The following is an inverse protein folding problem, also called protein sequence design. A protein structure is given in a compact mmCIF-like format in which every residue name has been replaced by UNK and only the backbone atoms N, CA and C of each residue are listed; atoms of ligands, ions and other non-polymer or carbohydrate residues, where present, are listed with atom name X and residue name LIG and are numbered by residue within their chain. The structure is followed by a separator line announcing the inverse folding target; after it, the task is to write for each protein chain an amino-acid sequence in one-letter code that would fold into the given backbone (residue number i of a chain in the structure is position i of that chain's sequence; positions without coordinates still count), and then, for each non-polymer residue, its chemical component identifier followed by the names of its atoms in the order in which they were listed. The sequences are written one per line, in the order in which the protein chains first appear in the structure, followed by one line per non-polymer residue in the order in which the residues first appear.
data_IF_045432594720
#
_entry.id   IF_045432594720
#
_cell.length_a   1.000
_cell.length_b   1.000
_cell.length_c   1.000
_cell.angle_alpha   90.00
_cell.angle_beta   90.00
_cell.angle_gamma   90.00
#
_symmetry.space_group_name_H-M   'P 1'
#
loop_
_entity.id
_entity.type
_entity.pdbx_description
1 polymer ?
#
# COMPACT_ATOMS: atom_id res chain seq x y z
N UNK A 1 -7.47 -3.50 6.44
CA UNK A 1 -6.69 -2.46 5.44
C UNK A 1 -6.74 -2.97 3.90
N UNK A 2 -6.13 -4.11 3.46
CA UNK A 2 -5.90 -4.54 2.44
C UNK A 2 -7.55 -4.86 1.37
N UNK A 3 -8.67 -5.36 2.32
CA UNK A 3 -9.89 -5.33 2.04
C UNK A 3 -10.44 -3.96 1.61
N UNK A 4 -10.40 -3.28 2.44
CA UNK A 4 -10.75 -1.52 2.35
C UNK A 4 -10.18 -1.24 0.92
N UNK A 5 -8.58 -1.39 0.76
CA UNK A 5 -7.61 -0.82 -0.23
C UNK A 5 -8.69 -1.36 -1.58
N UNK A 6 -8.38 -2.96 -1.47
CA UNK A 6 -9.10 -3.29 -2.65
C UNK A 6 -10.59 -2.99 -3.03
N UNK A 7 -11.56 -3.23 -2.33
CA UNK A 7 -12.53 -2.62 -2.09
C UNK A 7 -12.85 -0.89 -2.86
N UNK A 8 -12.33 -0.30 -2.56
CA UNK A 8 -12.12 1.03 -3.11
C UNK A 8 -11.44 1.67 -4.27
N UNK A 9 -10.45 0.77 -5.09
CA UNK A 9 -9.68 0.73 -6.08
C UNK A 9 -10.79 -0.26 -7.10
N UNK A 10 -11.32 -0.80 -6.71
CA UNK A 10 -12.24 -1.38 -7.70
C UNK A 10 -12.80 -0.89 -8.95
N UNK A 11 -12.28 -0.99 -9.83
CA UNK A 11 -13.36 -0.41 -11.13
C UNK A 11 -12.13 0.79 -11.58
N UNK A 12 -11.59 0.93 -10.98
CA UNK A 12 -10.12 1.89 -11.28
C UNK A 12 -8.82 1.27 -12.21
N UNK A 13 -9.21 1.26 -13.48
CA UNK A 13 -7.79 1.44 -14.47
C UNK A 13 -6.75 1.30 -14.14
N UNK A 14 -5.68 1.06 -14.46
CA UNK A 14 -3.96 1.42 -14.24
C UNK A 14 -3.56 1.37 -13.05
N UNK A 15 -3.66 0.79 -12.00
CA UNK A 15 -3.66 1.16 -10.60
C UNK A 15 -2.38 1.40 -10.44
N UNK A 16 -1.81 2.33 -9.26
CA UNK A 16 -0.71 2.33 -8.63
C UNK A 16 -0.93 2.01 -6.76
N UNK A 17 -0.36 1.28 -6.78
CA UNK A 17 -0.09 1.24 -5.12
C UNK A 17 1.11 1.67 -4.27
N UNK A 18 0.98 1.94 -3.30
CA UNK A 18 2.14 2.73 -2.58
C UNK A 18 1.94 1.83 -0.77
N UNK A 19 2.85 1.12 -0.62
CA UNK A 19 2.84 0.48 0.54
C UNK A 19 3.87 1.07 1.92
N UNK A 20 3.82 1.91 2.73
CA UNK A 20 4.63 2.25 3.56
C UNK A 20 4.65 1.59 5.15
N UNK A 21 6.03 1.95 5.74
CA UNK A 21 5.86 1.13 7.18
C UNK A 21 6.74 1.89 7.99
N UNK A 22 6.62 1.64 9.26
CA UNK A 22 7.67 2.21 10.41
C UNK A 22 8.25 1.29 10.60
N UNK A 23 9.64 0.79 10.41
CA UNK A 23 10.19 -0.03 10.90
C UNK A 23 10.65 -1.75 10.58
N UNK A 24 9.10 -2.30 10.37
CA UNK A 24 8.89 -3.18 9.74
C UNK A 24 8.50 -3.62 8.43
N UNK A 25 9.28 -3.81 8.00
CA UNK A 25 9.54 -4.07 6.19
C UNK A 25 8.56 -5.44 5.82
N UNK A 26 8.84 -6.27 6.88
CA UNK A 26 7.62 -7.90 6.83
C UNK A 26 6.13 -7.10 7.03
N UNK A 27 5.55 -6.03 7.43
CA UNK A 27 4.52 -6.10 7.15
C UNK A 27 3.88 -5.39 5.85
N UNK A 28 4.92 -4.37 5.64
CA UNK A 28 4.74 -4.33 4.20
C UNK A 28 4.44 -5.68 2.87
N UNK A 29 5.56 -6.28 3.29
CA UNK A 29 5.51 -7.61 2.68
C UNK A 29 4.24 -8.54 2.92
N UNK A 30 3.61 -8.57 4.05
CA UNK A 30 2.29 -9.27 4.34
C UNK A 30 1.64 -9.09 3.78
N UNK A 31 1.19 -7.70 3.64
CA UNK A 31 0.30 -6.38 3.14
C UNK A 31 0.41 -6.37 1.52
N UNK A 32 1.57 -6.67 1.04
CA UNK A 32 1.76 -7.11 -0.66
C UNK A 32 0.61 -8.23 -0.74
N UNK A 33 0.96 -9.37 -0.17
CA UNK A 33 0.70 -10.52 -0.40
C UNK A 33 -0.93 -10.52 -0.53
N UNK A 34 -1.71 -9.75 0.81
CA UNK A 34 -2.51 -10.35 1.13
C UNK A 34 -3.79 -9.53 -0.08
N UNK A 35 -3.01 -7.81 0.00
CA UNK A 35 -3.36 -7.37 -1.35
C UNK A 35 -3.36 -7.78 -3.10
N UNK A 36 -2.44 -8.41 -3.36
CA UNK A 36 -2.01 -9.52 -4.51
C UNK A 36 -3.17 -11.19 -4.40
N UNK A 37 -3.58 -11.17 -3.02
CA UNK A 37 -3.88 -12.50 -3.01
C UNK A 37 -6.10 -12.11 -3.49
N UNK A 38 -6.06 -11.30 -2.57
CA UNK A 38 -7.49 -10.37 -3.17
C UNK A 38 -7.73 -9.79 -3.85
N UNK A 39 -7.08 -9.51 -4.90
CA UNK A 39 -7.74 -8.41 -6.10
C UNK A 39 -7.21 -9.04 -7.66
N UNK A 40 -6.01 -10.15 -7.25
CA UNK A 40 -5.30 -10.58 -8.81
C UNK A 40 -4.25 -9.38 -9.13
N UNK A 41 -4.22 -8.69 -8.25
CA UNK A 41 -3.48 -7.54 -9.20
C UNK A 41 -1.62 -8.15 -9.11
N UNK A 42 -1.41 -8.06 -10.19
CA UNK A 42 0.19 -8.46 -10.88
C UNK A 42 0.71 -7.07 -10.99
N UNK A 43 0.43 -5.83 -11.19
CA UNK A 43 1.00 -4.08 -11.41
C UNK A 43 1.97 -4.52 -10.29
N UNK A 44 3.06 -2.89 -10.51
CA UNK A 44 3.95 -2.84 -9.85
C UNK A 44 3.13 -2.02 -8.11
N UNK A 45 4.02 -2.45 -7.23
CA UNK A 45 3.80 -1.89 -5.70
C UNK A 45 4.82 -1.64 -5.09
N UNK A 46 4.92 -0.02 -4.97
CA UNK A 46 6.19 0.82 -4.31
C UNK A 46 6.18 0.60 -2.92
N UNK A 47 7.20 0.34 -2.43
CA UNK A 47 7.62 0.40 -1.19
C UNK A 47 8.36 1.44 -0.58
N UNK A 48 7.89 1.67 0.57
CA UNK A 48 9.07 2.81 1.40
C UNK A 48 8.62 2.86 2.69
N UNK A 49 9.39 3.70 2.96
CA UNK A 49 9.69 3.98 4.71
C UNK A 49 8.84 5.11 5.12
N UNK A 50 8.17 5.19 6.19
CA UNK A 50 7.26 6.31 6.57
C UNK A 50 8.79 7.40 6.99
N UNK A 51 8.85 8.39 6.61
CA UNK A 51 9.25 9.70 7.22
C UNK A 51 9.63 10.26 8.64
N UNK A 52 10.51 10.73 9.16
CA UNK A 52 11.09 10.93 10.35
C UNK A 52 9.15 12.29 10.88
N UNK A 53 8.98 12.57 10.12
CA UNK A 53 7.75 13.70 10.66
C UNK A 53 6.51 12.86 11.10
N UNK A 54 6.44 12.17 10.17
CA UNK A 54 4.79 11.17 9.90
C UNK A 54 5.26 9.92 10.59
N UNK A 55 6.31 9.50 10.78
CA UNK A 55 6.64 8.43 12.04
C UNK A 55 6.79 8.85 13.36
N UNK A 56 7.12 9.68 13.22
CA UNK A 56 6.90 10.41 14.70
C UNK A 56 5.74 10.04 15.13
N UNK A 57 4.76 10.51 14.29
CA UNK A 57 3.09 10.51 15.13
C UNK A 57 2.49 9.19 14.89
N UNK A 58 2.87 8.66 14.22
CA UNK A 58 2.04 7.38 14.06
C UNK A 58 3.00 6.41 14.94
N UNK A 59 4.14 6.38 14.91
CA UNK A 59 4.41 5.70 16.48
C UNK A 59 5.18 4.17 15.06
N UNK A 60 6.45 3.49 16.04
CA UNK A 60 6.70 2.12 15.09
C UNK A 60 5.75 1.35 15.11
N UNK A 61 5.56 0.28 14.08
CA UNK A 61 4.88 -0.58 13.44
C UNK A 61 3.45 0.09 12.97
N UNK A 62 3.34 1.30 12.55
CA UNK A 62 2.70 1.84 11.65
C UNK A 62 2.45 1.38 10.38
N UNK A 63 1.47 0.99 9.50
CA UNK A 63 1.70 0.70 8.19
C UNK A 63 0.86 1.88 7.47
N UNK A 64 1.15 1.95 6.11
CA UNK A 64 -0.12 2.43 5.22
C UNK A 64 -0.10 1.93 4.23
N UNK A 65 -1.58 1.75 2.92
CA UNK A 65 -1.27 1.84 1.66
C UNK A 65 -2.39 2.98 1.30
N UNK A 66 -1.75 3.42 -0.15
CA UNK A 66 -1.98 4.25 -0.58
C UNK A 66 -2.54 3.82 -2.22
N UNK A 67 -3.03 4.00 -2.82
CA UNK A 67 -3.52 4.03 -4.45
C UNK A 67 -3.98 4.96 -5.27
N UNK A 68 -3.78 4.83 -6.34
CA UNK A 68 -3.78 6.04 -7.89
C UNK A 68 -4.31 5.64 -8.87
N UNK A 69 -4.84 5.95 -9.98
CA UNK A 69 -5.46 5.25 -11.03
C UNK A 69 -4.19 6.45 -11.49
N UNK A 70 -3.33 5.91 -12.61
CA UNK A 70 -2.64 6.22 -13.18
C UNK A 70 -2.89 7.65 -14.27
N UNK A 71 -3.20 8.87 -14.11
CA UNK A 71 -4.15 9.50 -15.10
C UNK A 71 -3.04 9.78 -16.18
N UNK A 72 -2.28 8.89 -16.84
CA UNK A 72 -1.49 9.60 -18.20
C UNK A 72 -1.56 8.47 -18.97
N UNK A 73 -2.27 7.90 -18.46
CA UNK A 73 -2.29 6.57 -19.47
C UNK A 73 -3.48 6.10 -20.50
#
# INVERSE_FOLDING_TARGET
MADVAASRAHGLSKLIYVIQNARFPEDADYLTRCLREKTGFSGEIYHSSLGVTVGAHSGPGAIGIGFVEDPLT
#
